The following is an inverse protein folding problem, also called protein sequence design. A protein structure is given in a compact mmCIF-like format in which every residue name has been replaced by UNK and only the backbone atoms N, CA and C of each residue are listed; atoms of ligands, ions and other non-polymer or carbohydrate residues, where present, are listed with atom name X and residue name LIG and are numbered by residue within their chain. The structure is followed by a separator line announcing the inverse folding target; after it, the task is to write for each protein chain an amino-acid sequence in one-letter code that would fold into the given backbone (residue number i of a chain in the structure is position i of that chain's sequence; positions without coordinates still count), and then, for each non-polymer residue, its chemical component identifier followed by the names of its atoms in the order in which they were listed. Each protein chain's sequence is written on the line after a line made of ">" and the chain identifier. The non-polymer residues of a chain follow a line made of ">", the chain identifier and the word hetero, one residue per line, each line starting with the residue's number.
data_IF_278946078273
#
_entry.id   IF_278946078273
#
_cell.length_a   1.000
_cell.length_b   1.000
_cell.length_c   1.000
_cell.angle_alpha   90.00
_cell.angle_beta   90.00
_cell.angle_gamma   90.00
#
_symmetry.space_group_name_H-M   'P 1'
#
loop_
_entity.id
_entity.type
_entity.pdbx_description
1 polymer ?
#
# COMPACT_ATOMS: atom_id res chain seq x y z
N UNK A 1 7.98 -33.34 -0.34
CA UNK A 1 8.29 -31.74 -0.25
C UNK A 1 8.32 -30.98 1.35
N UNK A 2 9.57 -30.71 1.16
CA UNK A 2 9.67 -30.15 2.79
C UNK A 2 9.32 -29.04 2.70
N UNK A 3 7.61 -28.43 3.46
CA UNK A 3 7.45 -27.36 3.21
C UNK A 3 8.29 -26.30 3.55
N UNK A 4 8.30 -24.81 3.12
CA UNK A 4 9.09 -23.78 3.09
C UNK A 4 8.89 -22.99 4.49
N UNK A 5 10.01 -23.37 5.87
CA UNK A 5 9.87 -22.98 6.84
C UNK A 5 9.80 -21.18 6.95
N UNK A 6 8.48 -20.52 7.46
CA UNK A 6 8.74 -19.21 7.24
C UNK A 6 9.92 -18.18 7.63
N UNK A 7 10.22 -18.99 8.70
CA UNK A 7 11.92 -18.34 9.46
C UNK A 7 12.65 -18.51 8.23
N UNK A 8 13.03 -19.32 7.67
CA UNK A 8 14.23 -19.68 6.85
C UNK A 8 13.59 -18.46 5.96
N UNK A 9 12.71 -18.38 4.82
CA UNK A 9 12.02 -17.86 4.29
C UNK A 9 12.54 -16.31 4.78
N UNK A 10 11.99 -15.41 5.52
CA UNK A 10 12.28 -14.34 6.26
C UNK A 10 14.09 -14.35 6.69
N UNK A 11 14.75 -14.96 6.88
CA UNK A 11 15.87 -15.10 6.64
C UNK A 11 16.89 -14.72 5.20
N UNK A 12 16.36 -15.00 4.64
CA UNK A 12 16.90 -15.09 3.15
C UNK A 12 16.51 -13.28 2.41
N UNK A 13 15.47 -13.15 2.59
CA UNK A 13 14.52 -11.77 2.64
C UNK A 13 15.55 -10.93 3.20
N UNK A 14 15.97 -10.98 4.12
CA UNK A 14 16.65 -9.95 5.02
C UNK A 14 18.30 -10.16 5.05
N UNK A 15 18.77 -11.44 4.57
CA UNK A 15 20.20 -11.79 4.41
C UNK A 15 20.10 -12.54 2.72
N UNK A 16 20.20 -11.41 1.51
CA UNK A 16 20.07 -12.05 0.19
C UNK A 16 21.88 -12.80 0.23
N UNK A 17 22.90 -11.96 0.61
CA UNK A 17 23.98 -12.58 0.49
C UNK A 17 24.11 -13.91 0.89
N UNK A 18 23.87 -14.48 1.73
CA UNK A 18 24.18 -15.35 2.67
C UNK A 18 23.59 -16.65 2.42
N UNK A 19 22.86 -16.76 1.33
CA UNK A 19 22.55 -17.91 0.17
C UNK A 19 23.26 -18.94 -0.08
N UNK A 20 22.99 -20.21 0.57
CA UNK A 20 24.01 -21.27 0.43
C UNK A 20 23.73 -21.96 -0.94
N UNK A 21 24.22 -22.88 -1.86
CA UNK A 21 24.07 -23.91 -2.83
C UNK A 21 22.65 -24.44 -2.64
N UNK A 22 22.42 -25.01 -1.38
CA UNK A 22 21.31 -26.15 -0.98
C UNK A 22 19.86 -24.79 -0.79
N UNK A 23 19.82 -24.00 -0.34
CA UNK A 23 18.90 -23.19 -0.34
C UNK A 23 18.13 -22.53 -2.43
N UNK A 24 19.44 -22.64 -3.05
CA UNK A 24 19.36 -22.33 -4.30
C UNK A 24 17.76 -23.59 -4.92
N UNK A 25 18.20 -24.96 -4.51
CA UNK A 25 17.61 -26.00 -4.97
C UNK A 25 15.80 -25.59 -4.25
N UNK A 26 15.74 -25.58 -3.28
CA UNK A 26 14.69 -24.87 -1.71
C UNK A 26 13.96 -24.08 -2.68
N UNK A 27 14.45 -23.28 -3.04
CA UNK A 27 13.83 -21.95 -4.24
C UNK A 27 13.14 -22.13 -5.03
N UNK A 28 13.51 -23.21 -6.57
CA UNK A 28 13.44 -23.59 -7.02
C UNK A 28 11.87 -24.43 -7.40
N UNK A 29 12.43 -25.38 -5.50
CA UNK A 29 11.37 -26.51 -5.14
C UNK A 29 10.28 -25.38 -4.90
N UNK A 30 10.14 -24.49 -4.46
CA UNK A 30 9.30 -23.66 -3.66
C UNK A 30 8.71 -22.68 -4.84
N UNK A 31 9.38 -22.45 -5.78
CA UNK A 31 8.85 -21.37 -7.05
C UNK A 31 7.90 -22.13 -7.93
N UNK A 32 7.92 -23.51 -7.81
CA UNK A 32 7.11 -24.64 -8.58
C UNK A 32 6.07 -24.96 -7.90
N UNK A 33 5.60 -24.76 -6.41
CA UNK A 33 4.65 -25.16 -5.91
C UNK A 33 4.04 -23.13 -6.03
N UNK A 34 4.95 -22.47 -5.91
CA UNK A 34 4.25 -20.74 -5.48
C UNK A 34 4.35 -19.36 -7.04
N UNK A 35 3.98 -20.16 -7.73
CA UNK A 35 4.87 -19.34 -9.21
C UNK A 35 4.34 -18.04 -9.50
N UNK A 36 3.50 -17.19 -8.61
CA UNK A 36 3.05 -16.09 -9.05
C UNK A 36 4.16 -15.48 -7.73
N UNK A 37 4.78 -16.38 -6.48
CA UNK A 37 5.49 -15.28 -5.64
C UNK A 37 6.87 -14.21 -6.50
N UNK A 38 6.62 -13.35 -6.57
CA UNK A 38 7.92 -12.09 -6.65
C UNK A 38 9.20 -12.21 -6.28
N UNK A 39 9.28 -12.34 -4.63
CA UNK A 39 10.11 -12.17 -4.26
C UNK A 39 11.29 -13.47 -4.07
N UNK A 40 10.37 -14.88 -4.44
CA UNK A 40 10.86 -16.14 -4.64
C UNK A 40 11.78 -15.68 -5.77
N UNK A 41 11.36 -15.21 -6.83
CA UNK A 41 11.62 -14.82 -8.39
C UNK A 41 13.31 -14.27 -7.39
N UNK A 42 13.01 -13.17 -6.97
CA UNK A 42 14.21 -12.34 -6.77
C UNK A 42 14.98 -13.03 -6.02
N UNK A 43 15.00 -14.12 -5.21
CA UNK A 43 15.56 -14.56 -4.39
C UNK A 43 16.07 -15.47 -5.09
N UNK A 44 15.64 -16.42 -6.36
CA UNK A 44 16.55 -17.69 -7.15
C UNK A 44 17.49 -16.60 -8.03
N UNK A 45 16.88 -15.57 -8.30
CA UNK A 45 17.52 -14.46 -9.37
C UNK A 45 19.37 -14.27 -8.37
N UNK A 46 19.43 -13.95 -7.18
CA UNK A 46 20.26 -13.43 -6.48
C UNK A 46 21.26 -14.60 -6.32
N UNK A 47 20.07 -15.82 -5.54
CA UNK A 47 21.00 -17.10 -5.35
C UNK A 47 21.71 -17.83 -6.73
N UNK A 48 21.13 -17.79 -8.24
CA UNK A 48 21.77 -18.22 -9.23
C UNK A 48 23.00 -16.88 -9.57
N UNK A 49 23.11 -15.75 -9.03
CA UNK A 49 24.11 -14.73 -9.30
C UNK A 49 25.53 -15.12 -8.95
N UNK A 50 25.12 -15.76 -7.78
CA UNK A 50 26.12 -16.09 -6.30
C UNK A 50 26.98 -17.45 -7.15
N UNK A 51 25.76 -18.57 -7.05
CA UNK A 51 26.27 -19.73 -7.64
C UNK A 51 26.70 -20.10 -8.91
N UNK A 52 25.33 -19.89 -9.58
CA UNK A 52 25.58 -20.39 -11.24
C UNK A 52 25.46 -18.82 -12.35
N UNK A 53 27.10 -18.64 -12.26
CA UNK A 53 26.86 -17.14 -13.07
C UNK A 53 26.54 -17.68 -14.27
N UNK A 54 26.82 -18.64 -14.57
CA UNK A 54 26.51 -18.79 -16.26
C UNK A 54 25.22 -19.08 -17.01
N UNK A 55 24.14 -19.69 -15.40
CA UNK A 55 22.52 -19.72 -16.32
C UNK A 55 22.04 -18.53 -15.44
N UNK A 56 22.94 -17.47 -14.43
CA UNK A 56 22.48 -16.43 -13.78
C UNK A 56 21.53 -15.29 -14.75
N UNK A 57 21.54 -15.05 -16.36
CA UNK A 57 21.09 -14.23 -17.12
C UNK A 57 19.42 -14.72 -17.35
N UNK A 58 19.54 -15.84 -17.23
CA UNK A 58 17.88 -16.40 -17.68
C UNK A 58 16.95 -16.10 -16.36
N UNK A 59 17.35 -16.74 -15.17
CA UNK A 59 16.51 -16.11 -13.84
C UNK A 59 16.42 -14.93 -13.51
N UNK A 60 17.67 -14.27 -13.71
CA UNK A 60 17.49 -12.59 -13.86
C UNK A 60 16.15 -11.87 -14.64
N UNK A 61 16.32 -12.75 -15.64
CA UNK A 61 15.62 -12.53 -16.89
C UNK A 61 14.43 -12.78 -16.66
N UNK A 62 14.13 -13.62 -15.97
CA UNK A 62 12.43 -13.83 -15.75
C UNK A 62 12.14 -13.16 -14.69
N UNK A 63 13.15 -13.16 -13.01
CA UNK A 63 12.70 -12.36 -12.39
C UNK A 63 12.44 -10.98 -12.42
N UNK A 64 12.83 -10.22 -13.59
CA UNK A 64 12.73 -9.18 -14.02
C UNK A 64 11.36 -9.37 -14.75
N UNK A 65 10.80 -10.18 -15.12
CA UNK A 65 9.47 -10.29 -15.72
C UNK A 65 8.63 -10.51 -14.33
N UNK A 66 8.56 -10.62 -13.36
CA UNK A 66 7.97 -10.77 -12.27
C UNK A 66 8.08 -9.76 -11.59
N UNK A 67 9.03 -9.04 -10.94
CA UNK A 67 9.88 -7.70 -10.08
C UNK A 67 8.92 -6.83 -10.50
N UNK A 68 8.66 -5.90 -9.38
CA UNK A 68 7.45 -4.69 -9.05
C UNK A 68 8.96 -3.88 -9.63
N UNK A 69 10.42 -3.78 -9.26
CA UNK A 69 11.21 -2.90 -9.96
C UNK A 69 12.15 -3.33 -10.70
N UNK A 70 12.77 -2.70 -11.48
CA UNK A 70 13.85 -3.63 -11.95
C UNK A 70 15.24 -2.99 -11.67
N UNK A 71 14.91 -1.74 -11.35
CA UNK A 71 15.98 -0.94 -11.20
C UNK A 71 16.34 -1.66 -9.34
N UNK A 72 15.35 -2.20 -8.96
CA UNK A 72 15.98 -2.85 -6.96
C UNK A 72 16.16 -3.99 -7.12
N UNK A 73 15.80 -5.08 -8.79
CA UNK A 73 16.79 -6.31 -8.59
C UNK A 73 17.67 -5.50 -9.27
N UNK A 74 18.27 -5.07 -9.96
CA UNK A 74 19.70 -4.68 -10.60
C UNK A 74 20.57 -4.39 -9.28
N UNK A 75 19.73 -3.26 -8.23
CA UNK A 75 20.79 -2.91 -7.21
C UNK A 75 21.01 -4.48 -6.29
N UNK A 76 20.25 -5.34 -6.14
CA UNK A 76 20.14 -6.22 -5.21
C UNK A 76 20.88 -7.60 -5.89
N UNK A 77 21.34 -7.16 -7.24
CA UNK A 77 22.17 -8.26 -7.96
C UNK A 77 23.46 -7.73 -7.63
N UNK A 78 23.67 -6.48 -7.89
CA UNK A 78 25.15 -5.70 -7.97
C UNK A 78 25.63 -5.35 -6.60
N UNK A 79 25.02 -5.94 -5.24
CA UNK A 79 24.92 -6.10 -4.18
C UNK A 79 25.28 -4.50 -3.67
N UNK A 80 24.13 -3.35 -4.90
CA UNK A 80 24.49 -2.05 -3.70
C UNK A 80 22.76 -1.53 -3.34
N UNK A 81 22.00 -2.80 -3.08
CA UNK A 81 20.84 -2.57 -2.33
C UNK A 81 21.05 -3.00 -0.42
N UNK A 82 20.53 -1.93 0.45
CA UNK A 82 20.62 -1.61 1.35
C UNK A 82 19.97 -1.07 2.16
N UNK A 83 19.07 -2.32 2.72
CA UNK A 83 17.94 -1.92 3.92
C UNK A 83 18.22 -1.08 4.49
N UNK A 84 16.80 -0.22 5.09
CA UNK A 84 17.51 0.54 5.76
C UNK A 84 17.45 0.49 7.41
N UNK A 85 18.34 0.43 7.93
CA UNK A 85 18.29 -0.26 9.33
C UNK A 85 16.85 0.36 10.33
N UNK A 86 16.36 1.44 9.86
CA UNK A 86 15.08 1.67 10.63
C UNK A 86 13.58 0.12 10.08
N UNK A 87 13.79 0.20 9.02
CA UNK A 87 12.65 -0.71 8.53
C UNK A 87 13.10 -2.69 9.33
N UNK A 88 14.40 -3.21 8.96
CA UNK A 88 14.99 -3.85 9.51
C UNK A 88 14.36 -4.34 11.08
N UNK A 89 14.91 -3.38 12.02
CA UNK A 89 14.36 -2.97 13.25
C UNK A 89 12.76 -3.41 13.40
N UNK A 90 12.24 -2.41 12.65
CA UNK A 90 10.41 -2.81 12.76
C UNK A 90 10.25 -4.35 11.90
N UNK A 91 10.63 -4.78 10.83
CA UNK A 91 10.66 -6.21 10.63
C UNK A 91 10.58 -7.00 11.79
N UNK A 92 11.85 -6.98 12.34
CA UNK A 92 12.46 -7.92 13.69
C UNK A 92 11.00 -7.34 14.95
N UNK A 93 10.71 -6.43 15.33
CA UNK A 93 9.83 -6.14 16.36
C UNK A 93 8.14 -6.75 15.56
N UNK A 94 7.77 -6.67 14.17
CA UNK A 94 6.78 -7.19 13.64
C UNK A 94 6.82 -8.56 13.68
N UNK A 95 7.60 -9.62 13.56
CA UNK A 95 8.15 -10.60 13.80
C UNK A 95 7.47 -11.25 15.38
N UNK A 96 8.04 -10.42 16.09
CA UNK A 96 8.45 -10.62 17.59
C UNK A 96 6.70 -10.23 18.33
N UNK A 97 6.21 -9.66 17.42
CA UNK A 97 4.53 -8.79 18.16
C UNK A 97 4.03 -9.98 16.90
N UNK A 98 3.38 -11.18 18.01
CA UNK A 98 2.15 -12.24 16.66
C UNK A 98 1.05 -10.54 16.83
N UNK A 99 1.05 -10.70 15.16
CA UNK A 99 -0.09 -9.11 15.44
C UNK A 99 -1.50 -9.88 15.57
N UNK A 100 -2.31 -9.73 16.57
CA UNK A 100 -3.75 -10.44 16.40
C UNK A 100 -4.66 -9.80 15.39
N UNK A 101 -4.79 -10.81 14.69
CA UNK A 101 -5.69 -10.56 13.69
C UNK A 101 -7.23 -10.25 13.75
N UNK A 102 -7.40 -9.10 13.68
CA UNK A 102 -8.61 -8.19 14.04
C UNK A 102 -9.97 -9.05 13.72
N UNK A 103 -10.61 -9.29 14.81
CA UNK A 103 -12.41 -10.46 14.84
C UNK A 103 -13.12 -10.21 13.79
N UNK A 104 -12.67 -9.11 13.22
CA UNK A 104 -13.58 -8.91 12.12
C UNK A 104 -13.11 -9.63 10.79
N UNK A 105 -11.59 -10.06 10.31
CA UNK A 105 -11.30 -10.90 9.67
C UNK A 105 -11.78 -12.60 10.24
N UNK A 106 -11.68 -12.78 11.12
CA UNK A 106 -12.16 -14.18 11.69
C UNK A 106 -13.50 -14.58 11.01
N UNK A 107 -14.80 -13.99 10.91
CA UNK A 107 -16.02 -14.06 10.82
C UNK A 107 -16.29 -15.27 9.75
N UNK A 108 -15.68 -14.71 8.22
CA UNK A 108 -16.39 -15.31 7.01
C UNK A 108 -15.56 -15.79 6.15
N UNK A 109 -14.68 -15.26 5.66
CA UNK A 109 -13.48 -14.91 4.08
C UNK A 109 -12.61 -16.16 4.75
N UNK A 110 -11.87 -15.91 6.28
CA UNK A 110 -10.76 -16.53 6.78
C UNK A 110 -11.18 -18.30 6.94
N UNK A 111 -12.35 -18.05 7.60
CA UNK A 111 -13.11 -19.90 8.00
C UNK A 111 -12.86 -20.45 6.48
N UNK A 112 -13.55 -20.12 5.76
CA UNK A 112 -13.52 -20.57 4.35
C UNK A 112 -12.24 -20.73 3.90
N UNK A 113 -11.40 -19.72 3.78
CA UNK A 113 -9.96 -20.31 3.48
C UNK A 113 -9.42 -21.60 4.33
N UNK A 114 -9.45 -21.21 5.58
CA UNK A 114 -8.75 -22.21 6.58
C UNK A 114 -9.43 -23.50 6.36
N UNK A 115 -10.55 -23.82 6.04
CA UNK A 115 -11.34 -25.23 5.70
C UNK A 115 -11.22 -25.31 4.00
N UNK A 116 -10.08 -25.23 3.17
CA UNK A 116 -9.44 -25.53 2.09
C UNK A 116 -8.13 -26.54 2.48
N UNK A 117 -7.81 -26.19 3.74
CA UNK A 117 -6.46 -27.77 3.85
C UNK A 117 -6.75 -29.11 3.84
N UNK A 118 -8.13 -29.32 3.40
CA UNK A 118 -8.57 -30.69 3.28
C UNK A 118 -9.14 -31.30 1.50
N UNK A 119 -9.02 -30.38 1.03
CA UNK A 119 -10.25 -30.88 -0.44
C UNK A 119 -9.08 -30.87 -1.39
N UNK A 120 -9.17 -31.93 -1.81
CA UNK A 120 -8.73 -32.80 -3.08
C UNK A 120 -8.87 -31.87 -4.21
N UNK A 121 -8.32 -31.32 -4.70
CA UNK A 121 -8.38 -31.03 -6.26
C UNK A 121 -9.61 -30.37 -7.22
N UNK A 122 -10.48 -30.24 -7.00
CA UNK A 122 -11.73 -30.07 -7.26
C UNK A 122 -12.34 -28.60 -6.82
N UNK A 123 -12.09 -27.81 -7.70
CA UNK A 123 -12.83 -26.25 -7.73
C UNK A 123 -14.27 -26.31 -7.44
N UNK A 124 -14.78 -25.78 -6.28
CA UNK A 124 -15.98 -25.34 -5.98
C UNK A 124 -16.41 -24.36 -7.43
N UNK A 125 -17.43 -24.68 -8.51
CA UNK A 125 -18.22 -24.13 -9.28
C UNK A 125 -19.08 -22.82 -8.31
N UNK A 126 -18.26 -21.38 -7.85
CA UNK A 126 -19.14 -20.21 -7.44
C UNK A 126 -19.87 -20.21 -8.57
N UNK A 127 -21.14 -19.59 -8.54
CA UNK A 127 -21.80 -19.62 -9.82
C UNK A 127 -21.49 -17.75 -9.71
N UNK A 128 -20.95 -17.33 -10.86
CA UNK A 128 -21.07 -16.29 -10.66
C UNK A 128 -21.90 -15.73 -11.28
N UNK A 129 -22.55 -14.36 -11.62
CA UNK A 129 -23.48 -13.94 -12.02
C UNK A 129 -23.33 -14.66 -13.57
N UNK A 130 -24.88 -14.98 -13.98
CA UNK A 130 -25.38 -15.70 -15.04
C UNK A 130 -25.86 -14.46 -16.08
N UNK A 131 -24.95 -14.22 -16.62
CA UNK A 131 -25.66 -13.44 -18.23
C UNK A 131 -26.06 -13.82 -19.39
N UNK A 132 -27.21 -13.44 -19.51
CA UNK A 132 -28.36 -14.77 -20.59
C UNK A 132 -27.28 -14.08 -21.92
N UNK A 133 -26.65 -14.96 -22.54
CA UNK A 133 -26.47 -15.80 -23.94
C UNK A 133 -27.16 -16.25 -24.47
N UNK A 134 -28.07 -15.77 -25.34
CA UNK A 134 -28.79 -16.61 -26.03
C UNK A 134 -28.42 -17.61 -27.71
N UNK A 135 -28.78 -18.51 -27.41
CA UNK A 135 -28.60 -19.99 -28.57
C UNK A 135 -27.47 -20.64 -28.57
N UNK A 136 -27.63 -21.78 -28.48
CA UNK A 136 -28.14 -22.60 -29.31
C UNK A 136 -28.77 -24.23 -28.87
N UNK A 137 -30.14 -24.76 -29.42
CA UNK A 137 -30.06 -25.88 -28.85
C UNK A 137 -29.71 -27.11 -29.09
N UNK A 138 -30.05 -28.17 -27.93
CA UNK A 138 -30.12 -29.48 -27.93
C UNK A 138 -30.38 -30.33 -27.17
N UNK A 139 -31.15 -30.90 -26.74
CA UNK A 139 -32.22 -31.47 -26.16
C UNK A 139 -31.32 -32.81 -25.30
N UNK A 140 -31.85 -32.87 -24.13
CA UNK A 140 -31.82 -34.18 -23.04
C UNK A 140 -32.99 -33.90 -21.43
N UNK A 141 -33.78 -33.75 -22.10
CA UNK A 141 -35.11 -34.11 -20.99
C UNK A 141 -34.56 -34.01 -19.30
N UNK A 142 -35.47 -33.32 -18.56
CA UNK A 142 -35.56 -33.60 -16.95
C UNK A 142 -36.66 -34.49 -16.80
N UNK A 143 -36.75 -35.61 -15.92
CA UNK A 143 -37.47 -35.89 -15.46
C UNK A 143 -37.00 -35.93 -13.43
N UNK A 144 -38.32 -34.92 -12.90
CA UNK A 144 -39.45 -35.35 -12.43
C UNK A 144 -39.22 -36.15 -10.78
N UNK A 145 -38.71 -35.53 -9.68
CA UNK A 145 -39.44 -35.76 -8.73
C UNK A 145 -39.19 -35.09 -7.44
N UNK A 146 -40.15 -34.51 -7.06
CA UNK A 146 -40.88 -33.70 -5.80
C UNK A 146 -41.41 -34.62 -4.62
N UNK A 147 -41.05 -34.56 -3.44
CA UNK A 147 -41.57 -35.42 -2.49
C UNK A 147 -42.53 -34.32 -1.50
N UNK A 148 -43.16 -34.41 -0.63
CA UNK A 148 -44.32 -33.48 -0.28
C UNK A 148 -44.54 -33.13 0.79
N UNK A 149 -44.21 -31.83 1.16
CA UNK A 149 -45.28 -30.71 2.48
C UNK A 149 -46.85 -31.01 2.80
N UNK A 150 -46.63 -31.48 3.90
CA UNK A 150 -48.40 -31.56 4.06
C UNK A 150 -48.66 -30.58 5.60
N UNK A 151 -48.72 -29.24 5.13
CA UNK A 151 -49.30 -28.07 6.15
C UNK A 151 -50.29 -28.60 6.64
N UNK A 152 -50.74 -28.14 8.42
CA UNK A 152 -51.49 -28.07 9.15
C UNK A 152 -51.84 -26.18 8.86
N UNK A 153 -52.66 -25.91 9.57
CA UNK A 153 -53.44 -24.41 9.54
C UNK A 153 -53.74 -23.87 10.43
N UNK A 154 -52.95 -22.93 11.56
CA UNK A 154 -54.21 -22.14 12.48
C UNK A 154 -52.95 -21.01 12.39
N UNK A 155 -54.00 -19.69 12.34
CA UNK A 155 -53.74 -18.39 12.55
C UNK A 155 -52.91 -17.51 13.00
N UNK A 156 -52.49 -16.67 11.43
CA UNK A 156 -51.64 -15.65 11.37
C UNK A 156 -52.20 -14.04 11.42
N UNK A 157 -53.38 -13.61 11.76
CA UNK A 157 -54.42 -13.03 11.57
C UNK A 157 -53.88 -11.89 12.83
N UNK A 158 -53.46 -12.26 14.22
CA UNK A 158 -53.18 -11.37 15.36
C UNK A 158 -52.10 -10.88 15.67
N UNK A 159 -50.92 -11.62 14.90
CA UNK A 159 -49.45 -10.89 14.89
C UNK A 159 -49.14 -9.60 13.83
N UNK A 160 -49.97 -9.35 12.73
CA UNK A 160 -49.50 -8.73 11.91
C UNK A 160 -50.14 -7.19 12.18
N UNK A 161 -50.88 -7.27 13.40
CA UNK A 161 -51.75 -5.97 13.88
C UNK A 161 -50.64 -5.16 14.71
N UNK A 162 -50.30 -5.83 15.81
CA UNK A 162 -49.63 -5.68 16.96
C UNK A 162 -47.95 -5.04 16.21
N UNK A 163 -47.08 -5.60 14.59
CA UNK A 163 -46.16 -5.22 14.20
C UNK A 163 -46.68 -3.55 13.72
N UNK A 164 -47.57 -3.30 13.36
CA UNK A 164 -48.14 -2.39 11.98
C UNK A 164 -48.23 -1.24 13.58
N UNK A 165 -48.80 -1.39 14.97
CA UNK A 165 -49.01 0.10 15.53
C UNK A 165 -47.86 0.11 16.12
N UNK A 166 -46.52 -1.02 16.20
CA UNK A 166 -45.04 -0.62 16.77
C UNK A 166 -44.48 0.21 15.79
N UNK A 167 -44.55 0.42 14.92
CA UNK A 167 -43.92 0.96 12.99
C UNK A 167 -44.50 2.40 13.14
N UNK A 168 -45.92 2.44 13.07
CA UNK A 168 -46.58 3.77 13.21
C UNK A 168 -46.36 4.77 14.83
N UNK A 169 -45.90 4.05 15.88
CA UNK A 169 -45.47 4.50 16.90
C UNK A 169 -44.14 5.28 17.15
N UNK A 170 -43.01 4.73 16.19
CA UNK A 170 -41.97 4.96 16.27
C UNK A 170 -41.61 6.27 15.01
N UNK A 171 -42.66 6.21 13.94
CA UNK A 171 -42.95 7.45 12.82
C UNK A 171 -43.44 9.22 13.47
N UNK A 172 -43.74 9.36 14.45
CA UNK A 172 -44.11 10.34 15.23
C UNK A 172 -43.54 10.80 16.14
N UNK A 173 -42.01 11.27 15.83
CA UNK A 173 -41.47 11.49 17.00
C UNK A 173 -40.41 12.53 16.26
N UNK A 174 -41.03 13.64 15.59
CA UNK A 174 -40.57 15.02 14.99
C UNK A 174 -39.03 15.09 14.65
N UNK A 175 -38.43 14.67 13.75
CA UNK A 175 -36.74 14.72 14.01
C UNK A 175 -36.21 16.32 14.17
N UNK A 176 -35.81 16.72 15.41
CA UNK A 176 -34.85 17.75 15.99
C UNK A 176 -34.18 18.01 14.87
N UNK A 177 -34.19 18.80 14.18
CA UNK A 177 -32.86 19.13 13.28
C UNK A 177 -31.52 19.20 14.35
N UNK A 178 -30.39 18.27 14.35
CA UNK A 178 -29.12 18.57 15.27
C UNK A 178 -28.47 19.64 14.55
N UNK A 179 -27.94 21.06 15.49
CA UNK A 179 -27.47 21.88 15.70
C UNK A 179 -26.23 21.41 15.12
N UNK A 180 -25.89 21.37 13.53
CA UNK A 180 -24.62 20.82 13.35
C UNK A 180 -23.31 21.76 13.69
N UNK A 181 -21.95 20.88 14.02
CA UNK A 181 -21.19 22.23 13.96
C UNK A 181 -20.29 22.89 13.35
N UNK A 182 -19.82 24.03 13.00
CA UNK A 182 -19.17 24.40 12.19
C UNK A 182 -18.22 23.60 11.37
N UNK A 183 -17.70 22.92 12.31
CA UNK A 183 -16.85 21.87 11.34
C UNK A 183 -17.17 20.59 10.97
N UNK A 184 -18.28 20.15 10.90
CA UNK A 184 -19.26 19.28 10.36
C UNK A 184 -20.04 19.70 9.08
N UNK A 185 -20.41 21.14 8.92
CA UNK A 185 -20.83 21.83 8.02
C UNK A 185 -19.65 21.52 6.81
N UNK A 186 -18.71 22.25 7.35
CA UNK A 186 -17.25 22.14 6.62
C UNK A 186 -17.32 20.65 5.60
N UNK A 187 -16.83 19.52 6.43
CA UNK A 187 -16.72 18.06 6.16
C UNK A 187 -17.92 17.81 5.41
N UNK A 188 -19.39 18.36 5.42
CA UNK A 188 -20.14 17.84 4.53
C UNK A 188 -19.69 18.41 3.41
N UNK A 189 -19.52 19.56 2.97
CA UNK A 189 -19.04 20.36 2.17
C UNK A 189 -17.51 19.53 1.16
N UNK A 190 -16.79 19.33 2.10
CA UNK A 190 -15.37 18.42 1.06
C UNK A 190 -16.30 17.06 1.13
N UNK A 191 -17.07 16.09 1.48
CA UNK A 191 -17.66 14.92 1.20
C UNK A 191 -18.43 15.48 -0.26
N UNK A 192 -18.94 16.27 -0.15
CA UNK A 192 -20.00 16.52 -1.72
C UNK A 192 -19.42 17.08 -2.85
N UNK A 193 -18.06 17.65 -2.58
CA UNK A 193 -17.19 18.27 -3.55
C UNK A 193 -16.50 16.75 -3.58
N UNK A 194 -16.01 16.21 -3.14
CA UNK A 194 -15.46 14.53 -3.46
C UNK A 194 -16.72 13.68 -4.66
N UNK A 195 -17.35 13.69 -3.79
CA UNK A 195 -18.97 13.06 -4.64
C UNK A 195 -19.17 14.06 -5.29
N UNK A 196 -19.16 14.99 -6.20
CA UNK A 196 -19.45 15.51 -7.19
C UNK A 196 -18.49 15.49 -7.90
N UNK A 197 -16.81 15.34 -8.29
CA UNK A 197 -15.46 15.13 -8.55
C UNK A 197 -15.73 13.52 -9.17
N UNK A 198 -16.22 12.61 -8.52
CA UNK A 198 -16.37 11.12 -8.46
C UNK A 198 -17.52 11.04 -9.64
N UNK A 199 -18.64 11.38 -9.67
CA UNK A 199 -19.64 11.60 -10.38
C UNK A 199 -19.60 12.52 -11.66
N UNK A 200 -18.48 13.52 -11.91
CA UNK A 200 -18.16 14.00 -12.88
C UNK A 200 -16.84 13.66 -13.90
N UNK A 201 -16.35 12.02 -13.57
CA UNK A 201 -15.07 11.74 -13.95
C UNK A 201 -14.63 12.72 -14.89
N UNK A 202 -13.84 13.65 -14.83
CA UNK A 202 -13.34 14.98 -15.69
C UNK A 202 -11.99 13.79 -16.03
N UNK A 203 -12.28 13.70 -17.56
CA UNK A 203 -10.69 12.77 -17.85
C UNK A 203 -10.03 14.41 -18.53
N UNK A 204 -8.87 14.34 -18.20
CA UNK A 204 -7.87 14.89 -18.42
C UNK A 204 -7.58 14.41 -19.97
N UNK A 205 -8.23 15.51 -20.97
CA UNK A 205 -7.54 15.23 -22.25
C UNK A 205 -5.86 15.00 -22.62
N UNK A 206 -5.45 14.28 -23.49
CA UNK A 206 -4.02 14.54 -23.59
C UNK A 206 -3.90 16.04 -24.01
N UNK A 207 -2.84 16.60 -24.08
CA UNK A 207 -2.51 18.16 -24.33
C UNK A 207 -1.73 17.30 -25.45
N UNK A 208 -2.71 17.40 -27.15
CA UNK A 208 -2.23 16.61 -28.51
C UNK A 208 -1.85 18.57 -28.58
N UNK A 209 -0.73 18.99 -28.51
CA UNK A 209 -0.57 20.22 -29.58
C UNK A 209 -0.17 19.84 -31.17
N UNK A 210 -0.93 20.79 -32.00
CA UNK A 210 -0.35 20.44 -32.96
C UNK A 210 0.85 20.56 -33.55
N UNK A 211 1.53 19.62 -34.50
CA UNK A 211 3.01 19.89 -34.87
C UNK A 211 3.68 21.16 -35.02
N UNK A 212 3.97 22.12 -34.25
CA UNK A 212 4.18 23.59 -34.78
C UNK A 212 3.75 24.86 -33.68
N UNK A 213 2.85 24.22 -32.87
CA UNK A 213 2.20 25.58 -31.89
C UNK A 213 2.78 25.40 -30.36
N UNK A 214 3.80 26.37 -29.88
CA UNK A 214 4.50 26.34 -29.19
C UNK A 214 3.48 26.68 -28.33
N UNK A 215 2.84 25.58 -27.65
CA UNK A 215 2.55 25.90 -25.92
C UNK A 215 3.28 26.74 -25.25
N UNK A 216 3.03 28.01 -24.29
CA UNK A 216 3.67 28.47 -23.41
C UNK A 216 3.69 27.57 -22.54
N UNK A 217 3.99 26.74 -21.87
CA UNK A 217 4.10 25.50 -20.71
C UNK A 217 4.10 26.57 -20.00
N UNK A 218 3.13 26.81 -18.83
CA UNK A 218 3.17 27.81 -17.26
C UNK A 218 4.15 27.08 -16.92
N UNK A 219 5.00 28.08 -16.55
CA UNK A 219 6.23 27.78 -15.10
C UNK A 219 5.27 27.26 -14.20
N UNK A 220 4.96 25.57 -13.34
CA UNK A 220 4.36 25.78 -11.94
C UNK A 220 5.45 26.02 -10.76
N UNK A 221 6.64 26.37 -11.11
CA UNK A 221 7.68 26.92 -9.78
C UNK A 221 7.12 28.00 -9.36
N UNK A 222 6.49 29.03 -10.14
CA UNK A 222 5.96 30.16 -9.52
C UNK A 222 5.15 29.87 -8.32
N UNK A 223 3.91 28.80 -8.86
CA UNK A 223 2.69 28.84 -8.01
C UNK A 223 3.39 27.92 -6.49
N UNK A 224 3.95 27.35 -6.21
CA UNK A 224 4.69 26.73 -5.17
C UNK A 224 5.64 28.06 -4.70
N UNK A 225 4.93 29.19 -3.91
CA UNK A 225 5.66 29.75 -3.33
C UNK A 225 6.24 29.20 -2.13
N UNK A 226 7.76 29.20 -1.94
CA UNK A 226 8.20 28.28 -0.38
C UNK A 226 7.79 28.50 0.56
N UNK A 227 7.41 27.91 1.03
CA UNK A 227 6.01 27.94 2.74
C UNK A 227 7.23 28.77 3.41
N UNK A 228 6.61 29.65 3.61
CA UNK A 228 7.55 31.18 4.65
C UNK A 228 7.87 30.63 5.76
N UNK A 229 7.32 29.44 6.28
CA UNK A 229 8.28 28.65 7.36
C UNK A 229 9.62 28.42 7.02
N UNK A 230 11.05 29.38 6.84
CA UNK A 230 11.75 28.86 6.75
C UNK A 230 12.43 27.99 8.09
N UNK A 231 13.16 26.12 7.58
CA UNK A 231 13.54 25.62 8.52
C UNK A 231 14.46 26.24 9.37
N UNK A 232 14.27 27.15 10.60
CA UNK A 232 15.73 27.30 11.15
C UNK A 232 16.01 26.24 12.36
N UNK A 233 17.21 25.22 11.76
CA UNK A 233 17.76 24.11 12.45
C UNK A 233 19.48 24.43 12.80
N UNK A 234 20.01 23.98 13.40
CA UNK A 234 21.78 23.68 13.57
C UNK A 234 21.94 23.17 12.01
N UNK A 235 21.63 21.83 11.48
CA UNK A 235 21.72 20.77 10.70
C UNK A 235 21.68 21.56 9.31
N UNK A 236 20.30 22.37 9.14
CA UNK A 236 20.25 23.05 8.12
C UNK A 236 21.16 24.20 7.76
N UNK A 237 21.59 24.61 8.94
CA UNK A 237 22.77 25.64 9.01
C UNK A 237 23.69 24.44 8.15
N UNK A 238 24.47 23.96 8.91
CA UNK A 238 25.58 23.16 8.47
C UNK A 238 25.63 22.42 7.18
N UNK A 239 24.76 22.34 6.55
CA UNK A 239 23.79 21.81 4.92
C UNK A 239 24.53 23.25 3.95
N UNK A 240 24.13 24.44 4.01
CA UNK A 240 24.04 25.47 3.97
C UNK A 240 25.93 25.91 3.87
N UNK A 241 26.18 25.26 5.15
CA UNK A 241 27.77 25.86 5.10
C UNK A 241 28.63 25.00 3.97
N UNK A 242 28.42 23.73 3.85
CA UNK A 242 28.63 22.81 2.73
C UNK A 242 28.62 22.78 1.59
N UNK A 243 27.27 23.51 1.00
CA UNK A 243 26.61 24.44 -0.41
C UNK A 243 27.62 25.75 -0.72
N UNK A 244 28.55 25.87 0.39
CA UNK A 244 28.74 27.41 0.31
C UNK A 244 28.55 28.23 0.02
N UNK A 245 27.18 28.44 0.53
CA UNK A 245 25.97 29.35 1.24
C UNK A 245 26.42 29.94 2.14
N UNK A 246 27.10 30.81 2.44
CA UNK A 246 27.88 31.05 3.97
C UNK A 246 26.68 32.19 4.29
N UNK A 247 26.69 33.26 3.44
CA UNK A 247 25.65 34.41 3.28
C UNK A 247 24.19 33.85 4.59
N UNK A 248 23.42 32.75 3.81
CA UNK A 248 22.38 32.16 4.21
C UNK A 248 22.65 31.27 5.50
N UNK A 249 23.73 30.43 5.36
CA UNK A 249 24.30 30.18 6.59
C UNK A 249 23.73 31.17 8.10
N UNK A 250 25.19 32.22 7.65
CA UNK A 250 24.96 33.65 8.83
C UNK A 250 23.53 33.76 9.37
N UNK A 251 22.78 34.09 8.38
CA UNK A 251 21.38 34.36 8.67
C UNK A 251 20.96 33.36 9.82
N UNK A 252 20.63 31.95 9.18
CA UNK A 252 20.43 30.86 9.86
C UNK A 252 20.89 30.83 11.36
N UNK A 253 21.90 31.14 11.68
CA UNK A 253 22.77 31.18 13.00
C UNK A 253 21.77 32.13 13.89
N UNK A 254 22.04 33.12 13.06
CA UNK A 254 21.35 34.33 13.85
C UNK A 254 20.07 34.54 14.33
N UNK A 255 18.77 33.68 13.54
CA UNK A 255 17.72 33.17 13.90
C UNK A 255 18.07 32.33 14.98
N UNK A 256 19.04 31.45 15.15
CA UNK A 256 19.23 30.63 16.26
C UNK A 256 19.57 31.09 17.15
N UNK A 257 20.31 32.15 17.31
CA UNK A 257 20.66 32.41 18.95
C UNK A 257 19.35 33.25 19.45
N UNK A 258 18.80 33.98 18.70
CA UNK A 258 17.22 34.56 18.96
C UNK A 258 15.85 33.36 19.96
N UNK A 259 16.33 32.16 19.36
CA UNK A 259 15.65 31.06 19.65
C UNK A 259 16.24 30.32 20.75
N UNK A 260 17.47 30.34 20.82
CA UNK A 260 18.42 29.71 21.89
C UNK A 260 19.25 30.33 22.30
N UNK A 261 19.10 30.95 23.14
CA UNK A 261 19.79 31.78 24.23
C UNK A 261 21.16 31.13 24.52
N UNK A 262 20.95 29.95 25.16
CA UNK A 262 22.05 29.17 26.24
C UNK A 262 23.25 28.84 25.05
N UNK A 263 23.03 28.74 23.90
CA UNK A 263 24.19 28.60 22.74
C UNK A 263 24.60 29.63 22.09
N UNK A 264 24.20 30.57 22.51
CA UNK A 264 24.83 31.64 21.93
C UNK A 264 25.89 31.83 21.77
N UNK A 265 27.17 31.32 22.87
CA UNK A 265 28.75 31.64 22.38
C UNK A 265 29.09 30.78 21.36
N UNK A 266 28.20 29.98 21.11
CA UNK A 266 28.67 28.57 20.08
C UNK A 266 28.39 29.39 18.63
N UNK A 267 27.18 29.67 18.56
CA UNK A 267 26.46 30.20 17.31
C UNK A 267 27.42 31.25 17.19
N UNK A 268 27.76 32.45 17.70
CA UNK A 268 28.72 33.21 17.56
C UNK A 268 29.89 32.98 16.98
N UNK A 269 30.62 31.98 17.37
CA UNK A 269 31.83 31.56 16.82
C UNK A 269 31.86 31.07 15.71
N UNK A 270 30.17 29.88 14.89
CA UNK A 270 30.15 29.73 14.26
C UNK A 270 30.15 30.91 12.87
N UNK A 271 29.59 31.95 13.29
CA UNK A 271 29.26 33.00 12.67
C UNK A 271 30.93 34.01 12.16
N UNK A 272 31.50 33.86 13.63
CA UNK A 272 33.11 34.29 12.99
C UNK A 272 34.21 33.21 11.89
N UNK A 273 34.19 32.39 12.25
CA UNK A 273 34.20 31.26 11.51
C UNK A 273 33.80 31.57 9.53
N UNK A 274 33.03 31.12 9.81
CA UNK A 274 32.04 31.75 8.56
C UNK A 274 32.39 32.85 7.90
N UNK A 275 32.40 34.30 8.35
CA UNK A 275 32.80 35.43 7.81
C UNK A 275 34.49 35.37 7.86
N UNK A 276 35.15 34.78 8.65
CA UNK A 276 36.50 34.95 7.77
C UNK A 276 36.84 33.91 6.72
N UNK A 277 36.03 32.63 6.40
CA UNK A 277 36.32 31.92 5.27
C UNK A 277 35.61 32.31 4.27
N UNK A 278 35.15 33.52 4.04
CA UNK A 278 34.71 34.15 3.41
C UNK A 278 35.36 35.36 2.82
N UNK A 279 36.28 35.81 3.52
CA UNK A 279 36.94 36.79 3.23
C UNK A 279 38.37 36.58 2.65
N UNK A 280 39.11 35.43 3.15
CA UNK A 280 40.05 34.67 2.69
C UNK A 280 40.05 33.86 1.70
#
# INVERSE_FOLDING_TARGET
>A
MLPLDKETFSYWVTHPDDLAPTDFTQLQESLAVYPYCQTLHTLTAKAASIHQRGQAVSYVRLAAAHALSRNALRKLIDNEFQWSENLLTKLNELSAKHVPIPDDYQQESYALFKSRVGLSNSFPKLALLQLPSQYDGSAAKEQTETLPTVPTPEDPTLVEANLKNDLEQIAEAAPSQPILSAADIERQRQLDLIDSFIKKEPRISPVRGKPGEVLEQEDLTKRNKPVSGSLVTESFAKILEKQGKTDKAIEIYKKLIVKNPEKNAYFAAKISELKNAAEG
#
